data_IF_188849028402
#
_entry.id   IF_188849028402
#
_cell.length_a   1.000
_cell.length_b   1.000
_cell.length_c   1.000
_cell.angle_alpha   90.00
_cell.angle_beta   90.00
_cell.angle_gamma   90.00
#
_symmetry.space_group_name_H-M   'P 1'
#
loop_
_entity.id
_entity.type
_entity.pdbx_description
1 polymer ?
#
# COMPACT_ATOMS: atom_id res chain seq x y z
N UNK A 1 -30.87 -1.01 -12.33
CA UNK A 1 -29.38 -1.05 -11.89
C UNK A 1 -29.19 -2.29 -11.45
N UNK A 2 -28.50 -2.90 -12.04
CA UNK A 2 -28.02 -4.39 -11.77
C UNK A 2 -26.68 -4.19 -10.39
N UNK A 3 -27.10 -4.72 -8.89
CA UNK A 3 -26.29 -4.54 -8.24
C UNK A 3 -25.37 -6.30 -7.89
N UNK A 4 -24.50 -5.58 -8.08
CA UNK A 4 -22.98 -6.90 -8.52
C UNK A 4 -22.10 -6.84 -7.06
N UNK A 5 -22.85 -7.35 -6.40
CA UNK A 5 -22.42 -8.41 -5.14
C UNK A 5 -20.86 -9.04 -5.41
N UNK A 6 -19.71 -8.61 -5.27
CA UNK A 6 -18.29 -9.28 -5.41
C UNK A 6 -18.63 -10.33 -3.77
N UNK A 7 -17.77 -11.14 -3.84
CA UNK A 7 -17.88 -12.13 -2.73
C UNK A 7 -16.02 -12.62 -3.07
N UNK A 8 -15.36 -12.48 -1.92
CA UNK A 8 -13.92 -12.74 -2.18
C UNK A 8 -13.78 -13.90 -0.90
N UNK A 9 -12.65 -14.66 -1.31
CA UNK A 9 -12.21 -15.46 -0.31
C UNK A 9 -10.96 -15.40 0.26
N UNK A 10 -10.62 -15.52 1.58
CA UNK A 10 -9.27 -14.99 2.40
C UNK A 10 -9.01 -13.31 3.02
N UNK A 11 -9.27 -13.84 4.07
CA UNK A 11 -9.25 -12.26 5.01
C UNK A 11 -7.74 -11.99 5.67
N UNK A 12 -6.94 -12.43 4.90
CA UNK A 12 -5.49 -12.52 4.43
C UNK A 12 -4.95 -10.69 4.58
N UNK A 13 -3.62 -10.84 4.35
CA UNK A 13 -2.76 -9.22 3.75
C UNK A 13 -4.02 -8.71 2.37
N UNK A 14 -3.34 -9.42 1.85
CA UNK A 14 -3.89 -9.20 0.32
C UNK A 14 -5.48 -8.75 0.35
N UNK A 15 -6.58 -9.94 0.71
CA UNK A 15 -7.65 -9.48 1.31
C UNK A 15 -8.31 -8.02 1.29
N UNK A 16 -7.46 -7.53 3.03
CA UNK A 16 -7.80 -6.40 3.40
C UNK A 16 -7.18 -5.21 2.36
N UNK A 17 -6.27 -5.49 1.87
CA UNK A 17 -5.91 -4.31 1.00
C UNK A 17 -6.42 -4.30 -0.64
N UNK A 18 -7.02 -5.39 -0.76
CA UNK A 18 -8.10 -5.48 -2.09
C UNK A 18 -9.03 -4.74 -1.48
N UNK A 19 -10.35 -5.24 -0.15
CA UNK A 19 -11.17 -4.72 0.55
C UNK A 19 -11.00 -3.17 0.64
N UNK A 20 -9.98 -2.56 0.95
CA UNK A 20 -9.68 -1.47 1.13
C UNK A 20 -9.53 -0.65 -0.21
N UNK A 21 -9.14 -0.80 -1.18
CA UNK A 21 -9.41 -0.53 -2.80
C UNK A 21 -10.57 -0.58 -3.10
N UNK A 22 -11.34 -2.23 -3.05
CA UNK A 22 -13.06 -1.89 -3.32
C UNK A 22 -13.94 -1.24 -2.48
N UNK A 23 -13.62 -0.87 -1.30
CA UNK A 23 -14.06 0.34 -0.68
C UNK A 23 -14.21 1.99 -1.24
N UNK A 24 -13.27 2.16 -2.16
CA UNK A 24 -13.65 3.64 -2.81
C UNK A 24 -12.03 4.33 -2.07
N UNK A 25 -10.98 3.52 -1.59
CA UNK A 25 -9.84 3.77 -1.61
C UNK A 25 -8.71 3.80 -2.24
N UNK A 26 -7.95 4.95 -2.85
CA UNK A 26 -7.04 5.40 -3.84
C UNK A 26 -5.97 5.80 -3.32
N UNK A 27 -4.74 5.15 -3.67
CA UNK A 27 -3.44 5.75 -3.73
C UNK A 27 -2.90 6.94 -4.77
N UNK A 28 -2.93 8.45 -3.76
CA UNK A 28 -2.38 9.28 -4.88
C UNK A 28 -1.24 9.65 -4.46
N UNK A 29 -0.40 10.60 -5.20
CA UNK A 29 0.80 10.88 -4.57
C UNK A 29 0.59 12.20 -3.52
N UNK A 30 1.44 12.43 -2.93
CA UNK A 30 1.07 13.19 -1.82
C UNK A 30 2.47 14.67 -2.25
N UNK A 31 1.34 15.79 -2.61
CA UNK A 31 2.41 16.88 -3.14
C UNK A 31 2.80 17.62 -2.16
N UNK A 32 2.65 17.28 -0.75
CA UNK A 32 3.68 18.14 0.08
C UNK A 32 4.76 17.66 0.59
N UNK A 33 5.22 16.46 -0.37
CA UNK A 33 6.38 15.63 0.05
C UNK A 33 7.24 15.53 -1.04
N UNK A 34 8.34 15.11 -0.92
CA UNK A 34 9.62 14.85 -1.79
C UNK A 34 10.42 13.33 -1.87
N UNK A 35 9.75 12.66 -2.83
CA UNK A 35 10.70 11.65 -3.22
C UNK A 35 11.98 11.65 -3.03
N UNK A 36 12.92 10.85 -2.84
CA UNK A 36 14.64 11.02 -2.67
C UNK A 36 15.17 10.69 -3.85
N UNK A 37 14.30 9.83 -4.53
CA UNK A 37 14.81 9.51 -6.09
C UNK A 37 13.75 10.91 -7.41
N UNK A 38 14.99 11.63 -7.81
CA UNK A 38 14.32 12.93 -8.69
C UNK A 38 13.81 12.13 -9.86
N UNK A 39 13.96 10.99 -10.16
CA UNK A 39 13.68 10.81 -11.60
C UNK A 39 11.73 10.51 -11.45
N UNK A 40 11.91 9.46 -10.43
CA UNK A 40 10.49 9.12 -10.14
C UNK A 40 9.52 9.96 -9.62
N UNK A 41 10.42 10.99 -8.89
CA UNK A 41 9.63 12.57 -8.47
C UNK A 41 9.09 13.00 -9.09
N UNK A 42 10.30 13.77 -10.62
CA UNK A 42 9.22 14.17 -11.58
C UNK A 42 8.44 13.36 -12.32
N UNK A 43 8.20 11.78 -12.75
CA UNK A 43 7.05 11.38 -12.97
C UNK A 43 6.47 11.24 -12.69
N UNK A 44 6.18 11.74 -10.51
CA UNK A 44 5.40 11.05 -9.90
C UNK A 44 4.28 12.56 -10.37
N UNK A 45 4.93 14.47 -10.31
CA UNK A 45 4.62 15.20 -10.52
C UNK A 45 3.56 15.40 -11.91
N UNK A 46 4.20 14.69 -13.28
CA UNK A 46 3.48 14.93 -14.49
C UNK A 46 1.94 14.28 -14.36
N UNK A 47 1.58 13.53 -13.27
CA UNK A 47 0.59 13.29 -13.49
C UNK A 47 -0.84 13.01 -11.73
N UNK A 48 0.39 13.98 -10.95
CA UNK A 48 -0.12 13.96 -9.45
C UNK A 48 -1.74 14.28 -8.95
N UNK A 49 -2.61 14.21 -9.87
CA UNK A 49 -3.99 14.46 -10.06
C UNK A 49 -4.68 13.12 -10.06
N UNK A 50 -4.17 12.14 -10.37
CA UNK A 50 -4.57 10.90 -11.08
C UNK A 50 -4.08 9.82 -9.78
N UNK A 51 -5.02 8.81 -9.47
CA UNK A 51 -4.35 7.93 -8.62
C UNK A 51 -2.69 7.36 -8.96
N UNK A 52 -2.53 6.54 -8.19
CA UNK A 52 -1.32 5.45 -8.80
C UNK A 52 -1.27 4.41 -9.59
N UNK A 53 -2.83 3.84 -9.01
CA UNK A 53 -3.08 2.19 -9.93
C UNK A 53 -4.13 2.49 -10.73
N UNK A 54 -4.07 4.15 -11.34
CA UNK A 54 -4.92 4.46 -12.76
C UNK A 54 -3.53 5.04 -13.15
N UNK A 55 -2.63 5.03 -13.09
CA UNK A 55 -1.83 5.85 -14.21
C UNK A 55 -0.54 4.88 -14.96
N UNK A 56 0.16 4.43 -15.17
CA UNK A 56 1.30 3.80 -16.01
C UNK A 56 2.47 3.95 -15.13
N UNK A 57 1.75 2.36 -14.68
CA UNK A 57 3.00 1.72 -13.74
C UNK A 57 3.93 1.22 -14.42
N UNK A 58 3.83 1.04 -15.45
CA UNK A 58 5.54 0.40 -15.92
C UNK A 58 6.11 1.46 -15.79
N UNK A 59 5.54 2.62 -16.76
CA UNK A 59 6.47 3.80 -16.90
C UNK A 59 6.97 4.46 -15.68
N UNK A 60 6.09 4.25 -14.73
CA UNK A 60 6.34 4.75 -13.46
C UNK A 60 8.03 4.09 -12.51
N UNK A 61 7.88 3.00 -13.00
CA UNK A 61 8.79 1.28 -12.25
C UNK A 61 9.87 1.77 -13.42
N UNK A 62 10.23 2.11 -13.95
CA UNK A 62 11.14 2.41 -14.96
C UNK A 62 12.29 2.51 -14.10
N UNK A 63 13.84 1.77 -14.20
CA UNK A 63 14.74 2.52 -13.19
C UNK A 63 15.01 1.80 -12.06
N UNK A 64 13.82 1.68 -11.51
CA UNK A 64 13.87 1.33 -9.93
C UNK A 64 14.22 -0.54 -9.89
N UNK A 65 15.31 -0.27 -8.92
CA UNK A 65 15.59 -1.41 -8.37
C UNK A 65 15.14 -2.15 -7.28
N UNK A 66 14.99 -3.19 -6.76
CA UNK A 66 14.64 -3.47 -5.62
C UNK A 66 14.90 -5.08 -4.95
N UNK A 67 14.02 -5.86 -4.23
CA UNK A 67 13.82 -7.20 -3.84
C UNK A 67 13.19 -8.16 -4.31
N UNK A 68 11.91 -7.75 -5.11
CA UNK A 68 11.46 -7.76 -5.96
C UNK A 68 11.04 -8.03 -7.50
N UNK A 69 11.19 -9.29 -8.14
CA UNK A 69 11.12 -8.99 -9.68
C UNK A 69 10.29 -8.49 -10.26
N UNK A 70 8.70 -8.11 -9.73
CA UNK A 70 7.16 -7.59 -10.19
C UNK A 70 7.76 -5.92 -9.80
N UNK A 71 8.28 -5.48 -11.02
CA UNK A 71 7.50 -3.92 -10.86
C UNK A 71 6.88 -2.91 -10.33
N UNK A 72 5.74 -3.36 -9.84
CA UNK A 72 5.06 -2.61 -9.46
C UNK A 72 5.11 -2.69 -8.11
N UNK A 73 5.83 -4.21 -7.34
CA UNK A 73 5.89 -4.68 -6.10
C UNK A 73 6.63 -3.19 -5.82
N UNK A 74 7.99 -3.30 -7.02
CA UNK A 74 9.16 -2.18 -6.14
C UNK A 74 8.61 -0.85 -6.07
N UNK A 75 7.57 -0.42 -7.52
CA UNK A 75 7.18 0.82 -7.03
C UNK A 75 6.64 0.88 -5.98
N UNK A 76 5.48 0.33 -5.64
CA UNK A 76 4.53 0.61 -4.08
C UNK A 76 5.73 0.73 -2.92
N UNK A 77 6.42 -0.16 -2.63
CA UNK A 77 8.02 -0.42 -2.17
C UNK A 77 8.43 1.07 -1.69
N UNK A 78 9.28 1.20 -2.80
CA UNK A 78 9.22 2.72 -3.07
C UNK A 78 8.95 4.03 -2.71
N UNK A 79 7.19 3.39 -2.83
CA UNK A 79 6.28 4.71 -2.67
C UNK A 79 5.90 4.95 -0.85
N UNK A 80 5.88 3.79 -0.09
CA UNK A 80 5.75 3.69 0.93
C UNK A 80 6.65 3.58 1.63
N UNK A 81 7.87 2.80 1.85
CA UNK A 81 9.39 3.11 2.40
C UNK A 81 10.15 3.67 1.64
N UNK A 82 10.36 4.70 1.45
CA UNK A 82 11.35 5.13 0.13
C UNK A 82 12.75 4.98 0.97
N UNK A 83 13.80 4.53 0.08
CA UNK A 83 14.92 4.08 0.50
C UNK A 83 15.26 3.04 1.38
N UNK A 84 14.17 1.78 2.22
CA UNK A 84 14.10 1.64 3.04
C UNK A 84 15.01 -0.06 3.11
N UNK A 85 15.48 -0.10 1.81
CA UNK A 85 16.60 -1.16 1.42
C UNK A 85 17.85 -1.05 1.82
N UNK A 86 18.02 0.55 1.67
CA UNK A 86 19.13 0.99 2.35
C UNK A 86 19.13 1.42 4.01
N UNK A 87 18.39 0.97 5.08
CA UNK A 87 18.32 1.12 6.20
C UNK A 87 17.45 2.71 6.37
N UNK A 88 17.04 3.27 5.68
CA UNK A 88 16.71 4.65 5.36
C UNK A 88 14.59 4.36 6.43
N UNK A 89 14.38 5.65 6.96
CA UNK A 89 13.03 5.32 7.70
C UNK A 89 12.66 6.90 7.30
N UNK A 90 12.15 6.86 5.47
CA UNK A 90 11.09 8.51 5.11
C UNK A 90 10.21 8.00 5.24
N UNK A 91 9.31 8.54 5.80
CA UNK A 91 7.74 9.07 5.94
C UNK A 91 7.39 8.42 3.98
N UNK A 92 5.73 7.51 3.86
CA UNK A 92 5.17 7.07 2.91
C UNK A 92 4.87 8.42 2.03
N UNK A 93 5.09 8.54 0.65
CA UNK A 93 5.04 9.52 -0.33
C UNK A 93 3.57 9.49 -0.89
N UNK A 94 2.58 8.49 -0.11
CA UNK A 94 1.26 8.51 -0.70
C UNK A 94 0.03 9.12 0.20
N UNK A 95 -0.85 9.24 -0.21
CA UNK A 95 -2.05 9.80 0.69
C UNK A 95 -3.38 9.10 -0.24
N UNK A 96 -3.99 8.42 0.75
CA UNK A 96 -5.05 7.85 0.63
C UNK A 96 -7.03 8.84 0.34
N UNK A 97 -6.98 8.12 -0.27
CA UNK A 97 -7.75 8.84 -0.76
C UNK A 97 -9.37 8.24 -0.67
N UNK A 98 -10.28 8.54 -0.19
CA UNK A 98 -12.17 7.54 -0.41
C UNK A 98 -12.69 8.54 -1.43
N UNK A 99 -12.82 7.98 -2.80
CA UNK A 99 -13.78 8.13 -4.03
C UNK A 99 -15.05 7.55 -3.87
N UNK A 100 -16.39 7.98 -3.07
CA UNK A 100 -17.15 7.07 -2.99
C UNK A 100 -18.02 6.69 -4.34
N UNK A 101 -17.98 7.42 -5.42
CA UNK A 101 -18.49 7.33 -6.63
C UNK A 101 -17.97 5.71 -7.40
N UNK A 102 -16.63 5.60 -6.87
CA UNK A 102 -15.86 3.86 -7.50
C UNK A 102 -15.98 2.92 -5.87
N UNK A 103 -16.67 2.90 -5.00
CA UNK A 103 -17.11 2.21 -4.31
C UNK A 103 -17.79 1.05 -4.76
N UNK A 104 -16.79 0.09 -4.84
CA UNK A 104 -17.97 -1.79 -4.80
C UNK A 104 -18.17 -2.05 -3.76
N UNK A 105 -19.52 -2.55 -3.63
CA UNK A 105 -20.34 -3.22 -2.77
C UNK A 105 -19.31 -5.05 -2.67
N UNK A 106 -18.51 -5.62 -1.71
CA UNK A 106 -18.51 -6.53 -1.35
C UNK A 106 -18.45 -7.32 -0.06
N UNK A 107 -17.81 -8.48 -0.62
CA UNK A 107 -17.84 -9.09 0.74
C UNK A 107 -16.44 -9.80 0.94
N UNK A 108 -15.90 -9.83 2.12
CA UNK A 108 -14.96 -10.58 2.42
C UNK A 108 -15.27 -11.60 3.50
N UNK A 109 -14.96 -12.98 2.73
CA UNK A 109 -14.94 -14.10 3.97
C UNK A 109 -13.46 -14.74 4.17
N UNK A 110 -13.04 -15.20 5.19
CA UNK A 110 -11.95 -15.78 5.66
C UNK A 110 -11.89 -16.73 6.96
N UNK A 111 -11.23 -17.75 7.12
CA UNK A 111 -11.50 -18.68 8.51
C UNK A 111 -9.99 -17.60 9.42
N UNK A 112 -10.78 -17.46 10.57
CA UNK A 112 -9.89 -17.04 11.66
C UNK A 112 -9.67 -15.80 11.73
N UNK A 113 -9.13 -14.82 12.33
CA UNK A 113 -8.55 -13.42 12.74
C UNK A 113 -8.38 -12.97 11.11
N UNK A 114 -9.06 -11.56 11.01
CA UNK A 114 -8.71 -10.85 9.99
C UNK A 114 -7.18 -9.73 9.91
N UNK A 115 -6.25 -10.22 8.95
CA UNK A 115 -4.78 -10.11 8.57
C UNK A 115 -4.13 -11.73 8.53
N UNK A 116 -5.03 -12.82 8.97
CA UNK A 116 -4.46 -14.05 8.46
C UNK A 116 -2.46 -14.03 9.24
N UNK A 117 -2.32 -14.85 8.17
CA UNK A 117 -1.11 -14.48 8.35
C UNK A 117 0.03 -13.65 8.91
N UNK A 118 -0.50 -12.34 9.20
CA UNK A 118 0.29 -11.24 9.92
C UNK A 118 0.43 -11.20 11.61
N UNK A 119 -1.14 -12.54 11.82
CA UNK A 119 -0.94 -12.93 13.11
C UNK A 119 0.45 -13.69 13.43
N UNK A 120 1.03 -14.70 12.83
CA UNK A 120 1.76 -15.62 12.80
C UNK A 120 3.02 -15.21 12.62
N UNK A 121 3.17 -13.82 12.19
CA UNK A 121 4.49 -12.60 12.01
C UNK A 121 4.47 -12.28 13.15
N UNK A 122 5.83 -12.38 14.03
CA UNK A 122 6.47 -12.11 15.44
C UNK A 122 6.88 -10.48 15.02
N UNK A 123 6.86 -9.81 16.04
CA UNK A 123 7.05 -8.13 15.92
C UNK A 123 9.15 -8.24 15.79
N UNK A 124 9.45 -9.32 16.02
CA UNK A 124 10.89 -8.92 15.89
C UNK A 124 11.25 -9.37 14.41
N UNK A 125 10.12 -10.35 14.11
CA UNK A 125 10.39 -11.54 12.60
C UNK A 125 11.10 -10.08 11.11
N UNK A 126 12.35 -9.35 10.83
CA UNK A 126 12.52 -9.11 9.89
C UNK A 126 12.39 -10.45 9.19
N UNK A 127 10.92 -10.42 8.44
CA UNK A 127 10.98 -11.32 7.51
C UNK A 127 11.45 -10.49 6.06
N UNK A 128 11.89 -11.35 4.96
CA UNK A 128 12.56 -10.86 3.76
C UNK A 128 12.11 -9.14 3.60
N UNK A 129 10.68 -8.73 4.43
CA UNK A 129 10.22 -7.40 4.27
C UNK A 129 10.39 -7.03 5.83
N UNK A 130 10.87 -6.41 6.10
CA UNK A 130 10.77 -5.07 6.94
C UNK A 130 9.55 -5.61 7.89
N UNK A 131 8.90 -5.34 9.22
CA UNK A 131 7.90 -5.31 10.08
C UNK A 131 7.31 -4.18 9.58
N UNK A 132 7.66 -3.34 9.20
CA UNK A 132 7.29 -1.84 8.31
C UNK A 132 6.62 -1.89 7.08
N UNK A 133 6.67 -2.64 6.79
CA UNK A 133 6.10 -3.00 5.03
C UNK A 133 4.90 -3.91 5.23
N UNK A 134 4.67 -4.29 5.96
CA UNK A 134 3.22 -5.01 6.47
C UNK A 134 2.19 -4.03 7.07
N UNK A 135 1.87 -2.51 6.36
CA UNK A 135 1.63 -1.75 7.04
C UNK A 135 -0.39 -1.94 6.33
N UNK A 136 -1.15 -1.45 6.74
CA UNK A 136 -2.57 -0.85 6.12
C UNK A 136 -2.58 0.35 5.12
N UNK A 137 -2.98 0.57 3.70
CA UNK A 137 -3.14 1.52 3.38
C UNK A 137 -3.38 2.33 4.04
N UNK A 138 -2.79 3.72 4.41
CA UNK A 138 -3.10 4.37 5.56
C UNK A 138 -2.93 4.12 6.49
N UNK A 139 -2.37 3.42 7.20
CA UNK A 139 -2.45 3.34 8.43
C UNK A 139 -0.71 2.78 9.09
N UNK A 140 -0.09 3.80 9.32
CA UNK A 140 1.11 3.53 9.90
C UNK A 140 1.25 2.62 11.14
N UNK A 141 1.94 1.17 11.56
CA UNK A 141 2.09 -0.37 12.36
C UNK A 141 2.72 1.00 13.75
N UNK A 142 3.84 1.45 13.96
CA UNK A 142 3.90 2.28 14.48
C UNK A 142 3.41 3.14 15.62
N UNK A 143 2.33 3.55 14.94
CA UNK A 143 1.06 4.16 15.66
C UNK A 143 0.33 3.42 16.33
N UNK A 144 -0.12 1.96 16.08
CA UNK A 144 -1.05 1.08 16.17
C UNK A 144 -0.22 0.35 17.54
N UNK A 145 1.30 0.07 17.36
CA UNK A 145 1.61 -0.24 18.65
C UNK A 145 2.35 0.30 19.62
N UNK A 146 2.51 1.77 19.72
CA UNK A 146 2.27 2.69 20.40
C UNK A 146 1.35 3.13 21.38
N UNK A 147 -0.22 2.61 21.24
CA UNK A 147 -1.42 2.39 22.15
C UNK A 147 -1.66 1.46 22.83
N UNK A 148 -0.71 0.20 22.07
CA UNK A 148 -1.34 -1.10 22.79
C UNK A 148 0.11 -0.30 24.60
N UNK A 149 1.09 0.37 24.48
CA UNK A 149 1.72 0.17 25.60
C UNK A 149 1.18 1.64 26.72
N UNK A 150 0.12 1.28 27.09
CA UNK A 150 -0.74 1.49 28.40
C UNK A 150 -1.43 0.55 29.29
#
# INVERSE_FOLDING_TARGET
RSISNYLFTGNGPSGICLSYLLSGYKPYFDTATVHPNPILYRKLQEAKHIPITEQAMEYLSEGLEGRSRNPVAVLFDTLLHPNADFGYDFPPVLKWRKDKHQQIPHLVLGKGTPGGAWHAMEGSMLTVSLGIWMELPGVNYRDLTNGLRR
#
